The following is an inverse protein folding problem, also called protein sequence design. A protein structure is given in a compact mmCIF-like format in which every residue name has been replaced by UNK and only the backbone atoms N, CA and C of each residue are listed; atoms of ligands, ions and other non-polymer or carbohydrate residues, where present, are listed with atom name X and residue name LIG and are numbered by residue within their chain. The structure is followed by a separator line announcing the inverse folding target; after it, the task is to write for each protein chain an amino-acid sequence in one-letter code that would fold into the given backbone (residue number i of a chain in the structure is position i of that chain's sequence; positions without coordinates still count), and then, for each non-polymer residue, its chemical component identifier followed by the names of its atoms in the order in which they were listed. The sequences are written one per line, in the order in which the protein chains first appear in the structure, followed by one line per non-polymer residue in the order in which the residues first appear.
data_IF_816534311395
#
_entry.id   IF_816534311395
#
_cell.length_a   1.000
_cell.length_b   1.000
_cell.length_c   1.000
_cell.angle_alpha   90.00
_cell.angle_beta   90.00
_cell.angle_gamma   90.00
#
_symmetry.space_group_name_H-M   'P 1'
#
loop_
_entity.id
_entity.type
_entity.pdbx_description
1 polymer ?
#
# COMPACT_ATOMS: atom_id res chain seq x y z
N UNK A 1 -19.09 20.10 3.79
CA UNK A 1 -19.49 20.19 5.22
C UNK A 1 -18.26 19.35 5.76
N UNK A 2 -18.47 20.21 7.25
CA UNK A 2 -17.22 19.22 8.08
C UNK A 2 -18.27 18.31 9.14
N UNK A 3 -17.60 16.76 8.93
CA UNK A 3 -17.86 16.22 9.87
C UNK A 3 -17.08 15.35 10.50
N UNK A 4 -16.68 15.51 11.93
CA UNK A 4 -15.64 14.88 12.69
C UNK A 4 -16.59 13.74 13.44
N UNK A 5 -15.71 12.07 13.49
CA UNK A 5 -16.19 11.19 13.51
C UNK A 5 -15.79 10.94 14.97
N UNK A 6 -16.43 10.67 16.32
CA UNK A 6 -16.30 9.84 17.85
C UNK A 6 -15.52 8.85 17.63
N UNK A 7 -15.17 8.00 16.54
CA UNK A 7 -14.43 6.94 16.35
C UNK A 7 -14.27 6.36 14.49
N UNK A 8 -13.25 6.46 14.44
CA UNK A 8 -13.45 5.22 12.98
C UNK A 8 -14.22 4.39 12.51
N UNK A 9 -14.60 3.50 13.25
CA UNK A 9 -15.79 2.94 12.92
C UNK A 9 -17.00 3.46 12.10
N UNK A 10 -17.33 4.28 13.45
CA UNK A 10 -18.89 5.42 12.67
C UNK A 10 -18.24 6.17 11.43
N UNK A 11 -17.04 6.46 11.04
CA UNK A 11 -17.06 7.03 9.83
C UNK A 11 -16.90 5.96 8.45
N UNK A 12 -16.45 4.34 8.95
CA UNK A 12 -16.44 3.40 8.01
C UNK A 12 -18.06 3.20 7.70
N UNK A 13 -18.63 3.00 8.67
CA UNK A 13 -20.42 2.46 9.04
C UNK A 13 -21.33 3.56 7.78
N UNK A 14 -20.27 4.95 8.27
CA UNK A 14 -21.80 6.15 7.36
C UNK A 14 -21.06 5.69 5.74
N UNK A 15 -19.70 5.83 5.19
CA UNK A 15 -19.67 5.66 4.01
C UNK A 15 -19.01 4.39 3.67
N UNK A 16 -19.80 3.13 4.07
CA UNK A 16 -19.52 1.87 3.98
C UNK A 16 -19.39 2.08 1.76
N UNK A 17 -20.49 1.98 1.26
CA UNK A 17 -20.96 2.18 0.00
C UNK A 17 -19.87 2.47 -0.51
N UNK A 18 -19.66 4.04 -0.29
CA UNK A 18 -18.29 4.46 -0.93
C UNK A 18 -16.95 3.81 -0.83
N UNK A 19 -16.79 3.56 0.55
CA UNK A 19 -15.67 3.37 0.36
C UNK A 19 -15.21 1.56 -0.12
N UNK A 20 -16.42 1.09 -0.61
CA UNK A 20 -16.61 -0.04 -1.14
C UNK A 20 -16.36 -0.12 -2.69
N UNK A 21 -16.56 1.28 -3.38
CA UNK A 21 -16.24 1.97 -4.97
C UNK A 21 -14.95 1.68 -5.46
N UNK A 22 -13.88 2.07 -4.43
CA UNK A 22 -12.75 1.48 -5.06
C UNK A 22 -12.10 1.06 -3.29
N UNK A 23 -11.80 -0.19 -3.24
CA UNK A 23 -11.49 -0.89 -2.57
C UNK A 23 -10.26 -1.12 -2.17
N UNK A 24 -9.51 -0.91 -3.03
CA UNK A 24 -7.76 -0.80 -2.74
C UNK A 24 -7.30 0.95 -2.43
N UNK A 25 -7.46 2.18 -2.90
CA UNK A 25 -7.29 3.04 -1.71
C UNK A 25 -8.40 3.03 -0.73
N UNK A 26 -9.20 2.73 -0.25
CA UNK A 26 -10.01 2.58 0.42
C UNK A 26 -9.68 1.66 1.66
N UNK A 27 -8.88 0.66 1.30
CA UNK A 27 -8.07 -0.21 2.52
C UNK A 27 -7.38 0.18 3.78
N UNK A 28 -6.86 1.25 3.55
CA UNK A 28 -6.14 1.72 4.45
C UNK A 28 -7.91 2.36 6.25
N UNK A 29 -8.70 2.61 5.22
CA UNK A 29 -9.55 3.02 6.17
C UNK A 29 -10.24 2.02 7.07
N UNK A 30 -10.25 0.86 6.54
CA UNK A 30 -10.60 -0.47 7.33
C UNK A 30 -9.78 -1.04 8.13
N UNK A 31 -8.05 -0.59 7.73
CA UNK A 31 -7.39 -1.48 8.96
C UNK A 31 -7.01 0.04 9.79
N UNK A 32 -6.87 1.07 9.51
CA UNK A 32 -7.05 2.20 10.24
C UNK A 32 -7.66 2.98 11.68
N UNK A 33 -9.21 3.00 10.63
CA UNK A 33 -10.31 2.99 11.41
C UNK A 33 -10.40 2.63 12.20
N UNK A 34 -10.98 1.56 12.73
CA UNK A 34 -11.15 0.88 14.04
C UNK A 34 -9.95 1.32 15.13
N UNK A 35 -9.18 1.02 15.10
CA UNK A 35 -7.82 2.06 16.10
C UNK A 35 -8.19 3.17 16.79
N UNK A 36 -9.12 4.22 16.06
CA UNK A 36 -10.06 5.33 16.33
C UNK A 36 -10.92 4.81 17.25
N UNK A 37 -10.15 4.84 18.71
CA UNK A 37 -11.11 4.48 19.55
C UNK A 37 -11.94 5.89 20.39
N UNK A 38 -10.62 6.51 20.32
CA UNK A 38 -10.65 7.96 20.99
C UNK A 38 -9.92 9.18 20.59
N UNK A 39 -10.66 9.75 19.04
CA UNK A 39 -9.92 10.72 18.49
C UNK A 39 -9.62 11.84 19.11
N UNK A 40 -8.15 12.08 18.55
CA UNK A 40 -7.50 13.56 19.04
C UNK A 40 -7.09 14.47 18.11
N UNK A 41 -5.55 15.20 18.34
CA UNK A 41 -5.37 16.06 17.04
C UNK A 41 -4.22 14.69 16.59
N UNK A 42 -3.78 13.76 17.09
CA UNK A 42 -2.96 12.57 16.30
C UNK A 42 -3.59 11.51 15.92
N UNK A 43 -4.83 10.98 16.01
CA UNK A 43 -5.74 9.75 15.89
C UNK A 43 -6.92 10.43 15.45
N UNK A 44 -7.35 10.37 14.23
CA UNK A 44 -8.78 11.30 14.12
C UNK A 44 -9.04 10.86 12.61
N UNK A 45 -10.86 10.80 12.38
CA UNK A 45 -11.85 10.33 11.71
C UNK A 45 -12.01 11.31 11.20
N UNK A 46 -12.50 12.25 9.97
CA UNK A 46 -12.84 13.35 9.59
C UNK A 46 -13.18 13.62 8.08
N UNK A 47 -14.42 13.74 7.67
CA UNK A 47 -15.22 13.49 6.57
C UNK A 47 -15.32 15.03 5.66
N UNK A 48 -15.05 16.02 4.85
CA UNK A 48 -15.65 17.12 4.02
C UNK A 48 -16.19 16.48 3.03
N UNK A 49 -16.97 17.48 2.57
CA UNK A 49 -17.59 17.81 1.23
C UNK A 49 -19.14 17.52 0.81
N UNK A 50 -19.56 16.67 -0.07
CA UNK A 50 -21.63 16.24 0.42
C UNK A 50 -21.30 14.71 0.23
N UNK A 51 -22.09 13.99 0.80
CA UNK A 51 -22.55 11.92 1.10
C UNK A 51 -22.52 11.54 -0.22
N UNK A 52 -22.66 12.75 -1.62
CA UNK A 52 -22.29 12.12 -2.62
C UNK A 52 -21.13 12.21 -3.65
N UNK A 53 -19.91 13.06 -2.46
CA UNK A 53 -18.74 13.76 -3.08
C UNK A 53 -18.13 13.86 -1.77
N UNK A 54 -17.79 13.05 -0.92
CA UNK A 54 -17.09 13.27 0.19
C UNK A 54 -15.59 13.06 -0.11
N UNK A 55 -14.50 13.68 0.72
CA UNK A 55 -13.57 13.11 0.65
C UNK A 55 -12.95 13.11 2.61
N UNK A 56 -12.90 11.87 2.40
CA UNK A 56 -12.57 11.12 4.14
C UNK A 56 -11.41 11.19 4.59
N UNK A 57 -11.00 11.14 5.69
CA UNK A 57 -9.79 11.35 5.94
C UNK A 57 -9.55 10.87 7.37
N UNK A 58 -8.58 9.26 7.48
CA UNK A 58 -8.17 8.97 8.64
C UNK A 58 -6.87 8.84 9.29
N UNK A 59 -6.50 9.29 10.20
CA UNK A 59 -5.30 9.13 10.51
C UNK A 59 -5.05 8.48 12.00
N UNK A 60 -3.81 7.71 11.86
CA UNK A 60 -3.48 6.65 13.36
C UNK A 60 -2.08 7.01 13.64
N UNK A 61 -1.30 7.59 14.49
CA UNK A 61 -0.37 7.79 15.10
C UNK A 61 0.49 6.70 14.74
N UNK A 62 1.76 6.71 14.85
CA UNK A 62 2.79 7.51 13.98
C UNK A 62 2.47 7.39 12.70
N UNK A 63 1.68 7.05 11.49
CA UNK A 63 1.79 6.92 10.21
C UNK A 63 1.08 8.21 9.64
N UNK A 64 0.79 7.95 7.95
CA UNK A 64 0.40 9.13 7.27
C UNK A 64 -0.92 9.95 7.32
N UNK A 65 -1.57 10.63 7.67
CA UNK A 65 -2.90 10.76 7.17
C UNK A 65 -3.38 10.03 5.67
N UNK A 66 -4.38 9.41 5.93
CA UNK A 66 -5.25 9.02 5.07
C UNK A 66 -6.43 9.61 3.90
N UNK A 67 -6.17 10.00 3.12
CA UNK A 67 -6.96 11.01 1.92
C UNK A 67 -7.65 10.02 0.73
N UNK A 68 -8.94 9.58 0.87
CA UNK A 68 -9.89 9.01 0.11
C UNK A 68 -11.36 9.37 -0.28
N UNK A 69 -11.38 10.39 -1.44
CA UNK A 69 -12.29 10.36 -2.27
C UNK A 69 -12.48 11.98 -3.06
N UNK A 70 -13.62 12.65 -3.07
CA UNK A 70 -13.26 14.28 -4.11
C UNK A 70 -12.21 15.01 -3.65
N UNK A 71 -11.58 15.44 -4.68
CA UNK A 71 -10.53 16.41 -4.72
C UNK A 71 -10.90 17.71 -4.38
N UNK A 72 -12.28 18.12 -4.68
CA UNK A 72 -12.99 19.76 -4.87
C UNK A 72 -13.09 19.66 -3.34
N UNK A 73 -13.16 18.79 -2.39
CA UNK A 73 -13.45 18.82 -0.59
C UNK A 73 -11.76 19.06 -0.21
N UNK A 74 -10.87 19.02 -1.27
CA UNK A 74 -9.61 19.05 -0.42
C UNK A 74 -9.15 20.35 0.48
N UNK A 75 -10.33 21.82 -0.16
CA UNK A 75 -10.06 23.03 0.40
C UNK A 75 -10.55 23.19 2.22
N UNK A 76 -12.00 22.55 2.21
CA UNK A 76 -12.74 22.39 2.90
C UNK A 76 -12.15 21.57 4.37
N UNK A 77 -11.19 20.06 3.65
CA UNK A 77 -10.86 19.40 5.10
C UNK A 77 -9.91 20.03 5.22
N UNK A 78 -8.79 20.69 4.60
CA UNK A 78 -7.10 21.22 4.97
C UNK A 78 -7.50 22.81 5.78
N UNK A 79 -8.49 23.48 5.76
CA UNK A 79 -9.08 24.66 5.95
C UNK A 79 -8.82 24.48 7.50
N UNK A 80 -10.14 23.31 7.78
CA UNK A 80 -10.66 22.60 9.04
C UNK A 80 -9.61 21.90 9.68
N UNK A 81 -8.50 21.36 9.51
CA UNK A 81 -7.57 20.31 9.96
C UNK A 81 -6.65 21.37 10.18
N UNK A 82 -6.14 22.39 9.75
CA UNK A 82 -5.62 23.69 10.32
C UNK A 82 -5.95 24.49 11.09
N UNK A 83 -7.08 25.03 10.80
CA UNK A 83 -7.71 25.59 11.93
C UNK A 83 -7.65 25.04 13.58
N UNK A 84 -7.97 23.47 13.34
CA UNK A 84 -8.13 22.55 14.73
C UNK A 84 -6.92 21.77 15.10
N UNK A 85 -5.84 22.47 14.43
CA UNK A 85 -4.39 22.29 14.83
C UNK A 85 -4.14 20.45 14.57
N UNK A 86 -4.59 19.76 13.97
CA UNK A 86 -4.80 18.43 13.25
C UNK A 86 -3.17 18.04 12.91
N UNK A 87 -2.67 17.15 13.20
CA UNK A 87 -1.27 16.55 12.35
C UNK A 87 -1.96 16.39 11.53
N UNK A 88 -1.14 16.72 10.27
CA UNK A 88 -1.06 16.64 8.76
C UNK A 88 0.48 16.69 8.02
N UNK A 89 1.52 16.82 8.73
CA UNK A 89 2.94 16.94 8.26
C UNK A 89 3.14 15.96 6.95
N UNK A 90 2.62 14.57 6.74
CA UNK A 90 2.40 13.76 5.79
C UNK A 90 0.78 13.36 5.65
N UNK A 91 0.48 13.12 4.34
CA UNK A 91 -0.36 12.50 3.78
C UNK A 91 -0.30 10.82 2.35
N UNK A 92 -1.01 10.48 2.42
CA UNK A 92 -1.33 9.33 1.57
C UNK A 92 -2.29 8.80 0.88
N UNK A 93 -2.18 9.45 -0.28
CA UNK A 93 -3.91 9.35 -1.56
C UNK A 93 -3.55 9.40 -2.80
N UNK A 94 -4.30 8.97 -3.74
CA UNK A 94 -4.36 9.14 -4.89
C UNK A 94 -3.40 10.75 -5.37
N UNK A 95 -2.91 10.36 -6.29
CA UNK A 95 -2.35 11.48 -7.07
C UNK A 95 -3.57 12.53 -7.26
N UNK A 96 -4.54 12.37 -7.65
CA UNK A 96 -5.66 13.75 -8.07
C UNK A 96 -6.05 14.44 -6.98
N UNK A 97 -5.69 14.00 -5.75
CA UNK A 97 -6.29 14.04 -4.57
C UNK A 97 -4.94 14.96 -3.63
N UNK A 98 -3.71 14.31 -4.08
CA UNK A 98 -2.84 14.73 -3.65
C UNK A 98 -2.13 16.14 -4.21
N UNK A 99 -2.20 16.30 -5.39
CA UNK A 99 -2.14 17.22 -6.47
C UNK A 99 -3.26 18.44 -6.13
N UNK A 100 -4.33 18.38 -5.56
CA UNK A 100 -4.85 19.17 -5.39
C UNK A 100 -4.83 19.78 -4.06
N UNK A 101 -4.47 19.38 -2.87
CA UNK A 101 -4.14 19.06 -1.55
C UNK A 101 -2.70 20.42 -1.68
N UNK A 102 -1.64 19.46 -2.26
CA UNK A 102 -0.48 20.13 -2.37
C UNK A 102 -0.76 21.56 -2.44
N UNK A 103 -1.52 22.08 -3.87
CA UNK A 103 -1.41 23.56 -4.79
C UNK A 103 -2.07 24.22 -3.68
N UNK A 104 -3.17 23.27 -3.00
CA UNK A 104 -4.22 24.22 -1.96
C UNK A 104 -3.67 24.89 -0.62
N UNK A 105 -2.31 24.24 -0.36
CA UNK A 105 -1.59 24.53 0.93
C UNK A 105 -0.43 25.13 0.32
N UNK A 106 -0.10 24.91 -0.72
CA UNK A 106 0.70 26.01 -0.79
C UNK A 106 0.22 27.57 -1.26
N UNK A 107 -0.91 27.88 -2.20
CA UNK A 107 -1.07 28.51 -2.50
C UNK A 107 -2.21 29.25 -1.45
N UNK A 108 -2.88 28.90 -0.69
CA UNK A 108 -3.30 29.60 0.27
C UNK A 108 -3.02 29.60 1.90
N UNK A 109 -2.07 28.86 2.23
CA UNK A 109 -1.33 28.56 3.53
C UNK A 109 0.32 28.76 3.65
N UNK A 110 0.99 28.67 2.24
CA UNK A 110 2.47 28.58 2.10
C UNK A 110 3.13 27.59 2.33
N UNK A 111 2.25 26.58 2.79
CA UNK A 111 2.92 24.95 2.94
C UNK A 111 3.32 24.51 1.97
N UNK A 112 4.79 24.25 2.36
CA UNK A 112 5.72 23.23 0.98
C UNK A 112 5.17 21.87 1.11
N UNK A 113 4.63 21.24 0.20
CA UNK A 113 4.94 19.33 0.46
C UNK A 113 5.18 18.97 -0.99
N UNK A 114 6.34 17.64 -0.76
CA UNK A 114 6.82 17.44 -1.55
C UNK A 114 5.97 15.68 -2.20
N UNK A 115 5.96 14.69 -2.89
CA UNK A 115 5.92 13.82 -2.89
C UNK A 115 6.93 12.93 -2.62
N UNK A 116 7.32 12.16 -1.53
CA UNK A 116 8.12 10.97 -1.03
C UNK A 116 8.45 10.03 -1.71
N UNK A 117 6.89 9.03 -1.71
CA UNK A 117 6.73 8.39 -2.21
C UNK A 117 5.72 8.30 -3.71
N UNK A 118 6.02 7.93 -4.68
CA UNK A 118 5.37 7.70 -5.46
C UNK A 118 4.83 6.32 -6.06
N UNK A 119 3.68 5.83 -6.06
CA UNK A 119 3.44 4.24 -5.77
C UNK A 119 2.23 4.37 -7.15
N UNK A 120 2.90 3.23 -7.92
CA UNK A 120 1.48 2.80 -9.05
C UNK A 120 0.96 1.43 -8.08
N UNK A 121 -0.37 1.34 -8.40
CA UNK A 121 -1.24 0.19 -7.77
C UNK A 121 -1.81 -0.47 -9.68
N UNK A 122 -1.17 -1.75 -9.23
CA UNK A 122 -1.05 -2.54 -10.28
C UNK A 122 -2.29 -3.90 -10.13
N UNK A 123 -2.96 -4.66 -10.84
CA UNK A 123 -3.83 -5.44 -10.73
C UNK A 123 -3.27 -6.61 -12.52
N UNK A 124 -3.76 -7.81 -11.75
CA UNK A 124 -3.75 -8.84 -13.11
C UNK A 124 -4.71 -10.00 -12.52
N UNK A 125 -6.08 -10.30 -13.44
CA UNK A 125 -6.97 -11.08 -13.26
C UNK A 125 -6.48 -12.31 -14.54
N UNK A 126 -5.86 -12.59 -14.66
CA UNK A 126 -5.50 -14.01 -16.26
C UNK A 126 -3.94 -14.83 -15.50
N UNK A 127 -3.79 -15.62 -15.91
CA UNK A 127 -2.60 -16.61 -15.70
C UNK A 127 -2.37 -16.34 -17.26
N UNK A 128 -1.16 -15.57 -17.78
CA UNK A 128 -0.62 -15.52 -18.52
C UNK A 128 0.55 -16.46 -19.14
N UNK A 129 1.06 -17.07 -18.17
CA UNK A 129 2.06 -18.03 -18.11
C UNK A 129 2.13 -19.30 -17.43
N UNK A 130 2.66 -20.74 -17.34
CA UNK A 130 2.48 -21.50 -16.37
C UNK A 130 3.41 -21.22 -15.25
N UNK A 131 3.27 -21.60 -14.03
CA UNK A 131 3.85 -21.80 -13.06
C UNK A 131 5.08 -22.34 -13.00
N UNK A 132 6.50 -21.71 -12.50
CA UNK A 132 7.82 -22.49 -12.20
C UNK A 132 7.99 -23.59 -11.47
N UNK A 133 8.23 -24.72 -11.16
CA UNK A 133 8.11 -25.81 -10.83
C UNK A 133 9.68 -25.22 -9.66
N UNK A 134 10.38 -25.09 -9.80
CA UNK A 134 11.44 -24.44 -8.98
C UNK A 134 11.23 -23.48 -7.78
N UNK A 135 9.98 -23.00 -7.84
CA UNK A 135 9.84 -21.81 -7.12
C UNK A 135 8.80 -22.80 -6.31
N UNK A 136 8.92 -22.91 -4.38
CA UNK A 136 8.50 -23.59 -3.38
C UNK A 136 7.79 -22.50 -2.12
N UNK A 137 7.18 -22.90 -1.52
CA UNK A 137 6.62 -22.42 0.09
C UNK A 137 7.84 -22.94 0.53
N UNK A 138 8.85 -21.86 1.58
CA UNK A 138 9.64 -22.47 2.52
C UNK A 138 9.32 -22.76 3.13
N UNK A 139 10.40 -23.82 3.94
CA UNK A 139 10.23 -24.43 5.59
C UNK A 139 10.71 -23.71 6.66
N UNK A 140 10.23 -24.24 7.60
CA UNK A 140 10.98 -23.01 9.30
C UNK A 140 12.43 -23.48 9.39
N UNK A 141 13.12 -23.63 8.67
CA UNK A 141 14.47 -23.42 8.74
C UNK A 141 15.08 -22.58 7.78
N UNK A 142 14.08 -21.72 6.87
CA UNK A 142 14.22 -20.53 6.10
C UNK A 142 14.36 -19.93 6.71
N UNK A 143 13.61 -19.85 7.57
CA UNK A 143 13.21 -18.21 8.54
C UNK A 143 14.35 -17.19 8.49
N UNK A 144 15.66 -18.13 8.88
CA UNK A 144 16.87 -16.99 9.30
C UNK A 144 17.08 -16.16 7.60
N UNK A 145 17.12 -16.81 6.61
CA UNK A 145 17.79 -16.57 5.41
C UNK A 145 16.22 -15.77 4.88
N UNK A 146 15.22 -15.27 5.48
CA UNK A 146 13.97 -14.34 4.79
C UNK A 146 13.73 -14.02 5.58
N UNK A 147 14.07 -13.26 6.96
CA UNK A 147 14.57 -12.01 7.59
C UNK A 147 15.38 -11.48 6.83
N UNK A 148 16.84 -12.01 6.61
CA UNK A 148 17.93 -11.53 6.16
C UNK A 148 17.81 -10.85 4.77
N UNK A 149 17.07 -11.61 3.60
CA UNK A 149 16.29 -11.27 2.97
C UNK A 149 15.31 -9.72 3.04
N UNK A 150 14.41 -10.13 4.01
CA UNK A 150 13.50 -8.82 4.31
C UNK A 150 13.77 -7.39 5.23
N UNK A 151 15.52 -7.69 5.57
CA UNK A 151 16.48 -6.48 6.08
C UNK A 151 17.05 -5.85 4.93
N UNK A 152 17.31 -6.88 3.99
CA UNK A 152 18.11 -6.32 2.95
C UNK A 152 17.22 -5.48 1.78
N UNK A 153 15.92 -6.18 1.33
CA UNK A 153 14.71 -5.51 0.89
C UNK A 153 14.67 -4.08 1.87
N UNK A 154 13.88 -3.83 2.90
CA UNK A 154 13.71 -2.34 3.63
C UNK A 154 14.82 -1.68 3.33
N UNK A 155 16.23 -2.30 3.24
CA UNK A 155 17.61 -1.15 3.13
C UNK A 155 17.52 -0.55 1.47
N UNK A 156 17.44 -1.93 0.31
CA UNK A 156 17.30 -1.49 -0.81
C UNK A 156 15.94 -0.18 -1.01
N UNK A 157 14.91 -0.65 -0.63
CA UNK A 157 13.56 0.79 -0.79
C UNK A 157 13.77 1.90 0.17
N UNK A 158 14.87 1.65 0.73
CA UNK A 158 15.71 3.31 1.82
C UNK A 158 14.15 3.30 2.93
N UNK A 159 13.47 2.50 3.17
CA UNK A 159 12.45 2.01 4.30
C UNK A 159 12.79 2.53 6.09
N UNK A 160 12.47 2.98 6.81
CA UNK A 160 12.55 2.94 8.10
C UNK A 160 11.84 1.90 8.77
N UNK A 161 11.60 1.08 8.29
CA UNK A 161 10.82 0.02 8.95
C UNK A 161 11.67 -1.40 9.30
N UNK A 162 11.48 -2.17 10.53
CA UNK A 162 12.13 -3.17 11.14
C UNK A 162 11.41 -4.64 10.87
N UNK A 163 12.05 -5.56 10.75
CA UNK A 163 11.64 -7.15 10.59
C UNK A 163 11.26 -7.25 11.93
N UNK A 164 9.58 -8.07 11.92
CA UNK A 164 9.22 -8.72 13.54
C UNK A 164 9.11 -9.90 12.89
N UNK A 165 9.92 -10.29 13.46
CA UNK A 165 10.41 -12.15 13.18
C UNK A 165 9.12 -13.26 13.32
N UNK A 166 8.47 -12.85 14.76
CA UNK A 166 7.16 -13.70 15.17
C UNK A 166 5.92 -13.57 14.34
N UNK A 167 6.00 -12.35 13.76
CA UNK A 167 5.19 -11.76 12.66
C UNK A 167 5.40 -12.52 11.64
N UNK A 168 7.15 -12.76 11.06
CA UNK A 168 6.96 -13.57 9.66
C UNK A 168 6.96 -15.05 10.25
N UNK A 169 7.20 -15.93 11.11
CA UNK A 169 7.48 -16.92 11.72
C UNK A 169 5.74 -17.52 11.51
N UNK A 170 4.79 -16.67 12.28
CA UNK A 170 3.17 -16.98 11.63
C UNK A 170 2.67 -17.11 10.12
N UNK A 171 3.26 -16.14 9.32
CA UNK A 171 3.02 -15.56 8.18
C UNK A 171 4.27 -17.01 7.27
N UNK A 172 4.93 -17.25 7.88
CA UNK A 172 5.92 -18.28 6.76
C UNK A 172 5.92 -18.45 5.20
N UNK A 173 4.02 -19.37 5.84
CA UNK A 173 3.63 -20.21 4.33
C UNK A 173 3.23 -19.48 3.13
N UNK A 174 2.92 -18.14 3.93
CA UNK A 174 2.69 -16.85 2.66
C UNK A 174 3.67 -16.61 1.60
N UNK A 175 5.06 -16.88 1.95
CA UNK A 175 5.90 -16.29 0.79
C UNK A 175 6.18 -17.90 0.01
N UNK A 176 6.89 -17.40 -0.86
CA UNK A 176 7.10 -18.23 -1.63
C UNK A 176 9.28 -17.61 -2.39
N UNK A 177 9.65 -18.99 -2.89
CA UNK A 177 11.29 -18.41 -2.60
C UNK A 177 11.69 -19.47 -4.01
N UNK A 178 12.41 -19.18 -4.15
CA UNK A 178 13.74 -19.84 -5.64
C UNK A 178 14.84 -19.33 -4.96
N UNK A 179 15.70 -20.66 -5.58
CA UNK A 179 16.84 -21.16 -4.56
C UNK A 179 18.00 -21.02 -6.00
N UNK A 180 19.01 -20.34 -5.59
CA UNK A 180 20.16 -20.92 -6.86
C UNK A 180 21.44 -20.88 -5.61
N UNK A 181 22.44 -21.56 -6.29
CA UNK A 181 23.54 -22.04 -5.30
C UNK A 181 23.38 -22.42 -3.75
N UNK A 182 21.87 -23.25 -3.43
CA UNK A 182 21.86 -23.66 -2.23
C UNK A 182 21.50 -22.41 -1.48
N UNK A 183 21.19 -21.07 -1.80
CA UNK A 183 20.39 -20.23 -1.28
C UNK A 183 19.64 -19.84 -1.90
N UNK A 184 18.65 -18.85 -1.02
CA UNK A 184 17.34 -18.30 -1.30
C UNK A 184 17.70 -16.74 -2.41
N UNK A 185 17.67 -17.10 -4.01
CA UNK A 185 18.11 -16.17 -4.50
C UNK A 185 16.91 -15.40 -5.27
N UNK A 186 15.99 -15.62 -4.99
CA UNK A 186 14.28 -14.25 -5.12
C UNK A 186 13.23 -15.12 -3.85
N UNK A 187 12.79 -14.12 -3.65
CA UNK A 187 11.67 -14.70 -2.59
C UNK A 187 9.99 -13.33 -3.20
N UNK A 188 9.08 -13.35 -2.49
CA UNK A 188 8.09 -12.94 -2.41
C UNK A 188 6.79 -13.53 -1.49
N UNK A 189 6.16 -12.53 -0.87
CA UNK A 189 5.15 -12.60 -0.06
C UNK A 189 3.55 -12.28 -0.36
N UNK A 190 2.61 -13.17 0.05
CA UNK A 190 1.24 -13.23 -0.21
C UNK A 190 0.52 -12.48 1.03
N UNK A 191 0.63 -11.28 1.14
CA UNK A 191 -1.05 -10.72 1.80
C UNK A 191 -1.99 -11.14 1.35
N UNK A 192 -2.77 -11.65 2.64
CA UNK A 192 -4.17 -12.17 2.32
C UNK A 192 -5.19 -10.65 2.80
N UNK A 193 -6.09 -10.69 1.70
CA UNK A 193 -6.92 -9.47 2.32
C UNK A 193 -8.30 -10.13 2.16
N UNK A 194 -8.96 -9.74 3.32
CA UNK A 194 -10.45 -10.07 2.92
C UNK A 194 -11.01 -8.80 2.28
N UNK A 195 -10.96 -9.41 1.21
CA UNK A 195 -11.17 -7.96 -0.12
C UNK A 195 -11.24 -9.19 -1.50
N UNK A 196 -11.93 -8.62 -2.69
CA UNK A 196 -11.79 -9.83 -3.70
C UNK A 196 -10.27 -9.58 -4.51
N UNK A 197 -9.27 -8.95 -3.85
CA UNK A 197 -7.72 -9.10 -4.06
C UNK A 197 -7.17 -9.38 -2.99
N UNK A 198 -6.29 -10.49 -3.42
CA UNK A 198 -4.47 -10.39 -2.56
C UNK A 198 -3.47 -9.94 -2.78
N UNK A 199 -2.77 -9.31 -2.34
CA UNK A 199 -1.67 -8.38 -2.99
C UNK A 199 -0.22 -9.16 -2.77
N UNK A 200 0.82 -8.83 -3.88
CA UNK A 200 1.55 -9.64 -3.91
C UNK A 200 2.94 -8.53 -3.33
N UNK A 201 3.80 -8.88 -2.06
CA UNK A 201 4.67 -7.82 -1.27
C UNK A 201 5.85 -8.53 -1.07
N UNK A 202 6.86 -7.73 -0.66
CA UNK A 202 8.27 -8.04 -0.25
C UNK A 202 9.14 -8.98 -1.19
N UNK A 203 8.11 -8.33 -2.64
CA UNK A 203 9.48 -9.03 -3.61
C UNK A 203 10.95 -8.71 -3.65
N UNK A 204 11.66 -9.68 -3.87
CA UNK A 204 13.23 -9.21 -3.26
C UNK A 204 14.24 -10.14 -4.22
N UNK A 205 14.89 -9.65 -4.65
CA UNK A 205 16.11 -10.81 -5.39
C UNK A 205 17.43 -10.12 -4.63
N UNK A 206 18.28 -11.15 -4.24
CA UNK A 206 20.04 -10.78 -3.82
C UNK A 206 20.45 -9.81 -4.79
N UNK A 207 21.22 -9.61 -4.72
CA UNK A 207 22.22 -8.29 -5.62
C UNK A 207 22.64 -9.43 -6.73
N UNK A 208 23.35 -10.00 -6.04
CA UNK A 208 24.42 -11.46 -7.09
C UNK A 208 23.16 -12.65 -7.81
N UNK A 209 21.83 -12.23 -7.74
CA UNK A 209 20.78 -13.18 -8.55
C UNK A 209 20.76 -11.89 -9.52
N UNK A 210 20.48 -10.37 -9.46
CA UNK A 210 19.49 -9.80 -10.37
C UNK A 210 19.94 -10.50 -11.77
N UNK A 211 18.53 -10.16 -12.83
CA UNK A 211 18.99 -10.20 -14.09
C UNK A 211 18.77 -11.84 -14.36
N UNK A 212 18.28 -12.76 -13.97
CA UNK A 212 18.23 -14.23 -14.08
C UNK A 212 16.72 -14.51 -13.91
N UNK A 213 15.77 -13.12 -14.03
CA UNK A 213 14.60 -13.48 -14.13
C UNK A 213 13.67 -14.14 -12.91
N UNK A 214 14.67 -14.41 -11.72
CA UNK A 214 14.25 -14.99 -10.22
C UNK A 214 12.84 -14.73 -10.11
N UNK A 215 12.93 -13.04 -9.68
CA UNK A 215 11.72 -12.06 -9.74
C UNK A 215 10.09 -12.50 -10.41
N UNK A 216 10.48 -12.60 -11.46
CA UNK A 216 9.74 -12.98 -12.70
C UNK A 216 9.00 -14.31 -12.23
N UNK A 217 9.75 -15.38 -11.69
CA UNK A 217 9.29 -16.49 -12.04
C UNK A 217 8.88 -16.80 -10.17
N UNK A 218 8.74 -15.81 -9.16
CA UNK A 218 8.18 -15.85 -8.00
C UNK A 218 6.95 -15.05 -7.98
N UNK A 219 7.37 -14.01 -8.58
CA UNK A 219 6.03 -13.23 -8.37
C UNK A 219 5.01 -14.28 -9.82
N UNK A 220 5.25 -14.49 -10.88
CA UNK A 220 4.05 -15.42 -11.76
C UNK A 220 3.55 -16.27 -11.03
N UNK A 221 4.01 -16.99 -9.81
CA UNK A 221 3.79 -18.14 -9.32
C UNK A 221 2.60 -17.69 -8.08
N UNK A 222 3.14 -16.63 -7.34
CA UNK A 222 2.06 -16.09 -6.78
C UNK A 222 0.93 -15.25 -7.52
N UNK A 223 0.88 -14.68 -8.45
CA UNK A 223 -0.06 -14.09 -9.60
C UNK A 223 -0.71 -15.25 -9.69
N UNK A 224 -0.61 -16.66 -9.98
CA UNK A 224 -1.32 -17.65 -10.57
C UNK A 224 -1.88 -18.08 -9.16
N UNK A 225 -1.36 -18.27 -8.09
CA UNK A 225 -2.04 -18.81 -7.06
C UNK A 225 -3.37 -17.74 -6.82
N UNK A 226 -3.04 -16.43 -6.76
CA UNK A 226 -3.97 -15.86 -6.02
C UNK A 226 -5.47 -15.83 -7.56
N UNK A 227 -4.78 -15.83 -8.80
CA UNK A 227 -6.10 -16.08 -9.40
C UNK A 227 -6.46 -17.15 -9.70
N UNK A 228 -5.94 -18.04 -9.58
CA UNK A 228 -6.73 -19.79 -9.13
C UNK A 228 -7.51 -19.87 -7.96
N UNK A 229 -7.40 -18.86 -7.13
CA UNK A 229 -8.32 -19.40 -5.96
C UNK A 229 -9.33 -18.06 -6.67
N UNK A 230 -9.66 -17.73 -7.54
CA UNK A 230 -10.68 -16.67 -7.94
C UNK A 230 -10.60 -15.15 -7.45
N UNK A 231 -9.94 -14.82 -6.81
CA UNK A 231 -9.43 -13.02 -6.92
C UNK A 231 -8.12 -12.42 -7.90
N UNK A 232 -8.28 -11.07 -7.66
CA UNK A 232 -7.00 -10.60 -8.11
C UNK A 232 -5.66 -10.43 -7.54
N UNK A 233 -4.69 -10.45 -8.73
CA UNK A 233 -3.80 -10.32 -8.18
C UNK A 233 -3.39 -9.11 -8.00
N UNK A 234 -3.09 -8.02 -7.11
CA UNK A 234 -2.76 -6.70 -7.01
C UNK A 234 -0.92 -6.78 -6.37
N UNK A 235 -0.52 -5.63 -6.58
CA UNK A 235 0.77 -5.06 -5.99
C UNK A 235 0.93 -3.62 -6.31
N UNK A 236 1.56 -2.96 -5.41
CA UNK A 236 2.12 -1.50 -5.65
C UNK A 236 3.64 -1.57 -5.72
N UNK A 237 4.16 -0.84 -6.69
CA UNK A 237 5.67 -0.79 -7.31
C UNK A 237 5.96 0.98 -7.43
N UNK A 238 6.56 1.07 -7.08
CA UNK A 238 7.71 2.61 -7.01
C UNK A 238 7.67 2.97 -8.42
N UNK A 239 6.78 4.19 -8.56
CA UNK A 239 6.90 4.78 -10.01
C UNK A 239 8.42 5.51 -10.90
N UNK A 240 9.63 5.06 -9.46
CA UNK A 240 10.81 5.64 -10.21
C UNK A 240 11.70 4.12 -10.28
N UNK A 241 11.08 3.49 -10.09
CA UNK A 241 11.61 1.68 -10.66
C UNK A 241 11.06 0.84 -11.69
N UNK A 242 12.21 1.23 -12.70
CA UNK A 242 11.70 0.86 -14.21
C UNK A 242 12.02 -0.65 -14.58
N UNK A 243 12.73 -0.93 -13.61
CA UNK A 243 13.05 -2.15 -14.18
C UNK A 243 11.65 -3.42 -13.21
N UNK A 244 11.10 -2.97 -12.31
CA UNK A 244 9.84 -3.67 -11.51
C UNK A 244 8.71 -3.42 -12.52
N UNK A 245 8.52 -2.43 -13.01
CA UNK A 245 6.86 -1.80 -13.78
C UNK A 245 6.93 -2.15 -15.37
N UNK A 246 8.40 -2.55 -15.77
CA UNK A 246 8.26 -3.75 -16.84
C UNK A 246 8.09 -5.00 -16.31
N UNK A 247 8.71 -5.53 -15.46
CA UNK A 247 8.63 -7.18 -14.94
C UNK A 247 7.07 -7.30 -14.73
N UNK A 248 6.27 -6.26 -13.75
CA UNK A 248 4.48 -6.74 -13.71
C UNK A 248 3.85 -6.31 -14.77
N UNK A 249 4.27 -5.19 -15.64
CA UNK A 249 3.62 -5.09 -16.47
C UNK A 249 3.63 -6.48 -17.86
N UNK A 250 4.71 -7.12 -17.90
CA UNK A 250 5.67 -8.02 -18.89
C UNK A 250 4.77 -9.74 -18.41
N UNK A 251 3.79 -9.37 -17.06
CA UNK A 251 3.15 -10.74 -16.29
C UNK A 251 2.19 -10.27 -16.52
N UNK A 252 1.44 -9.11 -17.40
CA UNK A 252 0.30 -8.91 -17.12
C UNK A 252 -0.37 -8.44 -16.48
N UNK A 253 0.06 -7.54 -15.71
CA UNK A 253 -0.19 -6.52 -14.70
C UNK A 253 -0.58 -5.13 -15.11
N UNK A 254 -1.94 -4.64 -15.00
CA UNK A 254 -2.24 -3.39 -15.22
C UNK A 254 -2.23 -2.35 -14.29
N UNK A 255 -1.57 -1.02 -14.86
CA UNK A 255 -1.71 0.23 -14.00
C UNK A 255 -3.10 0.78 -13.56
N UNK A 256 -3.85 0.74 -12.43
CA UNK A 256 -4.88 0.99 -11.97
C UNK A 256 -5.04 2.52 -11.85
N UNK A 257 -3.76 3.20 -10.74
CA UNK A 257 -3.91 4.51 -10.03
C UNK A 257 -2.89 4.48 -9.92
N UNK A 258 -2.34 5.86 -9.71
CA UNK A 258 -1.37 6.45 -8.63
C UNK A 258 -1.81 6.79 -7.41
N UNK A 259 -0.97 6.07 -6.16
CA UNK A 259 -0.82 7.00 -5.06
C UNK A 259 0.65 7.66 -4.65
N UNK A 260 0.36 8.69 -3.73
CA UNK A 260 1.44 9.21 -3.34
C UNK A 260 1.30 9.63 -1.83
N UNK A 261 2.93 9.38 -1.56
CA UNK A 261 3.04 9.82 0.65
C UNK A 261 3.51 11.55 0.11
N UNK A 262 2.91 12.59 0.34
CA UNK A 262 3.28 13.79 0.19
C UNK A 262 3.92 14.09 1.94
N UNK A 263 4.98 14.50 1.97
CA UNK A 263 5.73 14.83 3.31
C UNK A 263 5.90 16.71 3.30
N UNK A 264 5.76 17.26 4.20
CA UNK A 264 5.93 18.90 4.11
C UNK A 264 7.55 18.85 4.68
N UNK A 265 7.90 20.14 3.88
CA UNK A 265 9.12 20.31 3.60
C UNK A 265 9.41 21.97 4.17
#
# INVERSE_FOLDING_TARGET
MITVYSNGTAMIQAYADYLNTNPYLSQWFFVDGPLITKPDRQNYAVSAGTAAAPLLCVRVAPFSTVLFGDPDAAAELLDFLLAEDYEISRFLTSETVGDAAVRYLWERHGLRYQEALGMDFMEAREITEPSCDAVSAPESEDLPEIIECLENFILDCGLEDSVDEASQRETLSDFRILRADGKIASMAKLARRDAPFDTITNVYTRPEYRGHGYARKVVNNLKNEIVSAGKIASLTVDKKNPVSNRLYESLGFQRLFAQGEYRRV
#
